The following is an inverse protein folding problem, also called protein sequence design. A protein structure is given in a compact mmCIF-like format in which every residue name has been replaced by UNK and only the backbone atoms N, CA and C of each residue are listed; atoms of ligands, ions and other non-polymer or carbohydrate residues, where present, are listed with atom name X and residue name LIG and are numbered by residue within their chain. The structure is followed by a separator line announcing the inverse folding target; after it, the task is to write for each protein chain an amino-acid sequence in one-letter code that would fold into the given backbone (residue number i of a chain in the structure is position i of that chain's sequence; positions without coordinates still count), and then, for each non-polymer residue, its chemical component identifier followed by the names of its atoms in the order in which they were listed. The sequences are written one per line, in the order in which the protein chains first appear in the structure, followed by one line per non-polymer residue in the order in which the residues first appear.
data_IF_308180720899
#
_entry.id   IF_308180720899
#
_cell.length_a   1.000
_cell.length_b   1.000
_cell.length_c   1.000
_cell.angle_alpha   90.00
_cell.angle_beta   90.00
_cell.angle_gamma   90.00
#
_symmetry.space_group_name_H-M   'P 1'
#
loop_
_entity.id
_entity.type
_entity.pdbx_description
1 polymer ?
#
# COMPACT_ATOMS: atom_id res chain seq x y z
N UNK A 1 -20.70 -17.29 13.72
CA UNK A 1 -20.95 -16.32 12.82
C UNK A 1 -19.39 -15.70 12.06
N UNK A 2 -18.55 -14.92 12.97
CA UNK A 2 -17.26 -14.43 12.49
C UNK A 2 -16.31 -15.60 12.14
N UNK A 3 -16.33 -16.76 12.35
CA UNK A 3 -15.45 -17.68 11.56
C UNK A 3 -16.15 -18.51 10.59
N UNK A 4 -17.11 -18.52 10.51
CA UNK A 4 -18.09 -19.11 8.98
C UNK A 4 -17.62 -18.10 7.67
N UNK A 5 -17.70 -16.71 8.13
CA UNK A 5 -17.71 -15.93 7.00
C UNK A 5 -15.87 -15.75 6.55
N UNK A 6 -14.91 -16.62 7.45
CA UNK A 6 -13.84 -16.48 7.16
C UNK A 6 -13.23 -17.35 5.93
N UNK A 7 -13.83 -18.61 6.86
CA UNK A 7 -13.91 -20.03 6.15
C UNK A 7 -14.16 -19.87 4.57
N UNK A 8 -15.70 -19.05 4.33
CA UNK A 8 -16.36 -19.04 2.97
C UNK A 8 -15.69 -18.22 2.06
N UNK A 9 -14.92 -17.15 2.61
CA UNK A 9 -13.80 -16.43 1.54
C UNK A 9 -12.70 -16.52 1.52
N UNK A 10 -11.94 -17.42 2.24
CA UNK A 10 -10.72 -18.06 2.28
C UNK A 10 -11.01 -19.29 1.35
N UNK A 11 -12.15 -20.15 0.92
CA UNK A 11 -12.56 -20.76 -0.35
C UNK A 11 -13.05 -20.15 -1.52
N UNK A 12 -13.41 -19.46 -0.85
CA UNK A 12 -13.53 -18.60 -2.81
C UNK A 12 -12.03 -17.95 -3.21
N UNK A 13 -11.53 -17.13 -2.54
CA UNK A 13 -10.01 -16.78 -3.04
C UNK A 13 -9.16 -18.37 -3.54
N UNK A 14 -9.47 -19.16 -2.96
CA UNK A 14 -8.50 -20.61 -3.25
C UNK A 14 -9.36 -21.10 -4.66
N UNK A 15 -10.49 -21.18 -4.97
CA UNK A 15 -11.33 -21.30 -6.19
C UNK A 15 -11.03 -20.13 -7.34
N UNK A 16 -10.57 -19.04 -6.76
CA UNK A 16 -10.06 -17.87 -7.88
C UNK A 16 -8.86 -18.34 -8.24
N UNK A 17 -8.13 -19.03 -7.55
CA UNK A 17 -6.62 -18.88 -7.69
C UNK A 17 -6.95 -20.21 -9.03
N UNK A 18 -7.61 -21.24 -8.09
CA UNK A 18 -7.65 -22.49 -8.89
C UNK A 18 -8.32 -21.77 -10.76
N UNK A 19 -9.09 -21.25 -10.60
CA UNK A 19 -9.73 -20.78 -12.13
C UNK A 19 -8.84 -20.08 -13.01
N UNK A 20 -8.20 -19.14 -12.41
CA UNK A 20 -7.07 -18.36 -13.10
C UNK A 20 -6.36 -19.38 -13.79
N UNK A 21 -5.59 -20.32 -12.32
CA UNK A 21 -4.47 -21.22 -13.31
C UNK A 21 -5.44 -21.91 -14.06
N UNK A 22 -6.47 -22.45 -14.28
CA UNK A 22 -6.82 -24.04 -15.00
C UNK A 22 -6.99 -22.65 -16.41
N UNK A 23 -7.60 -21.41 -16.63
CA UNK A 23 -7.64 -20.59 -17.84
C UNK A 23 -6.12 -20.45 -18.24
N UNK A 24 -4.84 -20.27 -17.07
CA UNK A 24 -3.63 -20.06 -17.88
C UNK A 24 -3.36 -21.15 -18.51
N UNK A 25 -3.43 -22.22 -18.12
CA UNK A 25 -2.91 -23.67 -18.23
C UNK A 25 -3.31 -24.20 -19.95
N UNK A 26 -4.01 -23.09 -20.55
CA UNK A 26 -4.26 -23.56 -21.94
C UNK A 26 -3.20 -22.79 -22.86
N UNK A 27 -2.54 -21.82 -22.14
CA UNK A 27 -1.36 -21.08 -22.88
C UNK A 27 -0.63 -21.99 -22.86
N UNK A 28 0.29 -22.56 -23.53
CA UNK A 28 1.38 -22.67 -24.24
C UNK A 28 2.35 -22.32 -24.78
N UNK A 29 3.65 -22.73 -24.65
CA UNK A 29 4.52 -21.54 -25.76
C UNK A 29 5.44 -22.86 -25.94
N UNK A 30 5.99 -23.03 -26.82
CA UNK A 30 6.39 -23.92 -28.23
C UNK A 30 7.90 -23.19 -28.07
N UNK A 31 8.52 -23.51 -26.88
CA UNK A 31 10.45 -23.05 -27.40
C UNK A 31 10.92 -24.08 -27.97
N UNK A 32 11.83 -23.78 -29.07
CA UNK A 32 12.53 -24.35 -29.50
C UNK A 32 12.96 -25.94 -29.66
N UNK A 33 12.57 -26.58 -28.54
CA UNK A 33 12.65 -27.71 -28.81
C UNK A 33 11.20 -28.81 -29.07
N UNK A 34 11.08 -29.42 -30.11
CA UNK A 34 10.19 -30.60 -30.72
C UNK A 34 10.08 -31.54 -29.59
N UNK A 35 8.35 -30.96 -29.24
CA UNK A 35 7.61 -31.73 -28.36
C UNK A 35 7.70 -31.26 -27.13
N UNK A 36 8.17 -30.28 -26.77
CA UNK A 36 7.78 -29.77 -25.34
C UNK A 36 7.22 -28.27 -25.32
N UNK A 37 6.07 -28.65 -24.43
CA UNK A 37 4.99 -27.55 -24.29
C UNK A 37 5.24 -26.92 -22.84
N UNK A 38 5.83 -25.30 -22.86
CA UNK A 38 5.72 -25.13 -21.82
C UNK A 38 4.50 -24.46 -20.96
N UNK A 39 3.92 -25.05 -20.30
CA UNK A 39 2.66 -24.13 -19.73
C UNK A 39 3.04 -22.87 -19.03
N UNK A 40 2.15 -21.67 -19.23
CA UNK A 40 2.22 -20.77 -18.24
C UNK A 40 1.93 -20.86 -16.77
N UNK A 41 1.05 -21.60 -16.64
CA UNK A 41 0.42 -22.04 -15.31
C UNK A 41 1.00 -22.13 -14.53
N UNK A 42 1.99 -22.80 -14.28
CA UNK A 42 3.38 -22.44 -13.64
C UNK A 42 4.27 -21.60 -13.10
N UNK A 43 4.49 -20.61 -14.08
CA UNK A 43 4.55 -19.54 -13.69
C UNK A 43 3.86 -18.80 -12.56
N UNK A 44 2.70 -18.81 -13.25
CA UNK A 44 1.52 -17.80 -12.60
C UNK A 44 1.10 -18.27 -11.16
N UNK A 45 0.80 -19.70 -10.79
CA UNK A 45 0.68 -20.52 -9.61
C UNK A 45 1.52 -19.75 -8.66
N UNK A 46 2.87 -20.03 -8.53
CA UNK A 46 3.52 -19.38 -7.11
C UNK A 46 3.26 -18.00 -7.08
N UNK A 47 3.18 -16.82 -8.30
CA UNK A 47 3.05 -15.82 -8.17
C UNK A 47 1.74 -15.05 -7.61
N UNK A 48 0.45 -16.10 -7.69
CA UNK A 48 -0.89 -15.97 -7.18
C UNK A 48 -0.60 -16.10 -5.83
N UNK A 49 0.37 -17.48 -5.32
CA UNK A 49 0.30 -18.19 -3.98
C UNK A 49 1.16 -16.68 -3.35
N UNK A 50 1.98 -16.40 -3.85
CA UNK A 50 2.34 -15.02 -3.03
C UNK A 50 1.29 -13.85 -2.71
N UNK A 51 0.90 -13.42 -3.69
CA UNK A 51 0.04 -12.48 -4.01
C UNK A 51 -1.43 -12.19 -2.86
N UNK A 52 -2.56 -13.13 -3.82
CA UNK A 52 -4.22 -13.36 -3.34
C UNK A 52 -4.00 -14.71 -2.41
N UNK A 53 -2.85 -15.36 -2.79
CA UNK A 53 -2.51 -16.71 -1.31
C UNK A 53 -1.74 -16.31 -0.27
N UNK A 54 -1.18 -15.30 0.26
CA UNK A 54 -0.79 -15.15 1.14
C UNK A 54 -0.95 -15.49 2.38
N UNK A 55 -2.31 -15.11 2.61
CA UNK A 55 -2.89 -15.66 4.36
C UNK A 55 -3.18 -17.02 4.24
N UNK A 56 -3.72 -17.72 2.94
CA UNK A 56 -4.42 -18.90 2.65
C UNK A 56 -3.14 -20.29 2.93
N UNK A 57 -3.54 -21.06 3.16
CA UNK A 57 -2.51 -22.75 3.22
C UNK A 57 -2.31 -22.95 1.82
N UNK A 58 -0.89 -23.01 1.88
CA UNK A 58 -0.51 -23.15 0.68
C UNK A 58 -0.98 -24.95 -0.23
N UNK A 59 -0.74 -25.89 0.84
CA UNK A 59 -1.37 -27.28 0.16
C UNK A 59 -2.63 -27.17 -0.09
N UNK A 60 -3.74 -27.09 0.79
CA UNK A 60 -4.90 -26.49 0.06
C UNK A 60 -5.31 -25.82 -0.76
N UNK A 61 -4.53 -24.50 -1.18
CA UNK A 61 -4.71 -24.03 -2.07
C UNK A 61 -4.48 -24.88 -3.55
N UNK A 62 -3.61 -25.20 -3.46
CA UNK A 62 -3.05 -26.32 -4.78
C UNK A 62 -3.60 -27.86 -4.94
N UNK A 63 -4.42 -28.42 -3.75
CA UNK A 63 -5.25 -29.10 -4.10
C UNK A 63 -6.51 -28.90 -4.81
N UNK A 64 -6.81 -27.78 -4.08
CA UNK A 64 -7.90 -27.05 -5.01
C UNK A 64 -7.62 -26.47 -6.46
N UNK A 65 -6.86 -26.22 -6.37
CA UNK A 65 -5.81 -25.69 -7.96
C UNK A 65 -5.76 -27.10 -8.88
N UNK A 66 -5.24 -28.21 -7.86
CA UNK A 66 -5.22 -29.38 -8.66
C UNK A 66 -6.87 -30.16 -9.38
N UNK A 67 -7.95 -30.03 -8.62
CA UNK A 67 -9.13 -30.31 -9.02
C UNK A 67 -9.57 -29.84 -9.99
N UNK A 68 -9.89 -28.09 -9.89
CA UNK A 68 -10.22 -26.97 -10.52
C UNK A 68 -9.29 -27.73 -12.16
N UNK A 69 -8.05 -27.71 -12.15
CA UNK A 69 -7.31 -28.01 -13.37
C UNK A 69 -7.92 -29.06 -14.60
N UNK A 70 -7.60 -30.13 -13.47
CA UNK A 70 -8.27 -31.56 -13.72
C UNK A 70 -9.64 -31.33 -14.31
N UNK A 71 -10.43 -30.73 -14.07
CA UNK A 71 -12.15 -30.91 -14.01
C UNK A 71 -12.26 -30.25 -15.57
N UNK A 72 -11.49 -28.67 -15.85
CA UNK A 72 -11.40 -28.00 -16.58
C UNK A 72 -11.31 -28.35 -17.65
N UNK A 73 -9.76 -29.13 -17.94
CA UNK A 73 -9.38 -30.02 -19.08
C UNK A 73 -9.67 -30.68 -19.35
N UNK A 74 -10.45 -31.69 -18.64
CA UNK A 74 -11.34 -32.96 -19.34
C UNK A 74 -12.22 -32.16 -19.45
N UNK A 75 -13.15 -31.48 -19.23
CA UNK A 75 -14.10 -30.81 -19.47
C UNK A 75 -14.04 -30.71 -21.28
N UNK A 76 -13.05 -30.11 -21.40
CA UNK A 76 -12.34 -28.98 -22.80
C UNK A 76 -12.39 -30.52 -23.56
N UNK A 77 -11.78 -32.00 -22.96
CA UNK A 77 -11.53 -32.59 -23.87
C UNK A 77 -12.31 -33.53 -24.39
N UNK A 78 -13.08 -33.88 -23.44
CA UNK A 78 -14.30 -34.53 -23.98
C UNK A 78 -15.38 -33.07 -25.12
N UNK A 79 -15.47 -32.54 -24.58
CA UNK A 79 -15.77 -31.48 -25.97
C UNK A 79 -15.47 -31.28 -27.24
N UNK A 80 -14.13 -31.69 -27.02
CA UNK A 80 -13.31 -31.65 -27.98
C UNK A 80 -13.37 -33.72 -28.81
N UNK A 81 -14.27 -34.13 -28.30
CA UNK A 81 -14.91 -35.58 -28.79
C UNK A 81 -13.91 -36.33 -28.50
N UNK A 82 -13.14 -36.17 -27.86
CA UNK A 82 -12.18 -37.28 -26.94
C UNK A 82 -12.71 -38.25 -25.82
N UNK A 83 -12.45 -39.87 -25.52
CA UNK A 83 -13.21 -40.51 -24.90
C UNK A 83 -12.50 -39.88 -23.46
N UNK A 84 -13.65 -40.20 -22.14
CA UNK A 84 -13.69 -39.62 -21.25
C UNK A 84 -12.50 -40.23 -20.20
N UNK A 85 -12.71 -41.43 -20.46
CA UNK A 85 -11.48 -42.87 -19.51
C UNK A 85 -10.25 -42.24 -19.86
N UNK A 86 -10.03 -41.75 -21.16
CA UNK A 86 -8.58 -42.16 -21.55
C UNK A 86 -8.02 -41.06 -21.34
N UNK A 87 -8.69 -40.04 -21.54
CA UNK A 87 -8.59 -38.12 -20.87
C UNK A 87 -8.43 -38.12 -19.63
N UNK A 88 -9.13 -38.47 -18.68
CA UNK A 88 -8.80 -38.76 -17.24
C UNK A 88 -7.69 -39.35 -17.25
N UNK A 89 -7.17 -40.61 -17.54
CA UNK A 89 -5.66 -41.27 -17.45
C UNK A 89 -4.49 -40.21 -18.24
N UNK A 90 -5.06 -40.20 -19.05
CA UNK A 90 -3.96 -38.86 -19.37
C UNK A 90 -3.90 -37.64 -18.52
N UNK A 91 -4.95 -37.06 -18.28
CA UNK A 91 -4.81 -35.81 -17.34
C UNK A 91 -4.33 -36.09 -16.31
N UNK A 92 -4.41 -36.85 -15.65
CA UNK A 92 -3.62 -37.15 -14.10
C UNK A 92 -2.87 -37.05 -13.55
N UNK A 93 -1.79 -37.19 -14.22
CA UNK A 93 -0.42 -36.75 -14.02
C UNK A 93 -0.26 -35.22 -13.69
N UNK A 94 -0.80 -34.13 -14.67
CA UNK A 94 -1.03 -32.78 -14.50
C UNK A 94 -1.10 -32.33 -13.35
N UNK A 95 -2.78 -33.27 -12.51
CA UNK A 95 -2.89 -33.05 -11.40
C UNK A 95 -2.23 -33.00 -10.44
N UNK A 96 -1.55 -34.44 -10.37
CA UNK A 96 -0.43 -34.73 -9.23
C UNK A 96 0.83 -33.82 -8.88
N UNK A 97 0.73 -32.87 -10.40
CA UNK A 97 1.59 -31.81 -10.18
C UNK A 97 1.58 -30.77 -9.32
N UNK A 98 0.17 -30.66 -9.67
CA UNK A 98 -0.13 -29.39 -8.73
C UNK A 98 -0.40 -29.38 -7.27
N UNK A 99 -0.86 -30.79 -7.15
CA UNK A 99 -0.50 -31.23 -5.46
C UNK A 99 0.44 -30.85 -4.97
N UNK A 100 1.74 -32.09 -5.52
CA UNK A 100 3.16 -32.36 -5.52
C UNK A 100 3.78 -30.81 -5.22
N UNK A 101 3.40 -29.86 -6.07
CA UNK A 101 4.18 -28.10 -6.07
C UNK A 101 3.73 -27.80 -5.09
N UNK A 102 2.61 -27.81 -4.31
CA UNK A 102 2.01 -27.43 -2.84
C UNK A 102 2.95 -27.87 -1.90
N UNK A 103 2.95 -29.30 -1.84
CA UNK A 103 3.58 -29.95 -0.82
C UNK A 103 5.00 -29.27 -0.59
N UNK A 104 6.05 -29.27 -1.61
CA UNK A 104 7.08 -29.20 -1.78
C UNK A 104 7.34 -27.85 -1.25
N UNK A 105 6.45 -26.88 -2.24
CA UNK A 105 6.68 -25.57 -1.95
C UNK A 105 6.04 -24.91 0.00
N UNK A 106 5.45 -25.36 0.49
CA UNK A 106 5.10 -25.71 1.71
C UNK A 106 5.75 -25.91 2.95
N UNK A 107 6.55 -27.19 2.43
CA UNK A 107 7.88 -27.66 2.84
C UNK A 107 8.88 -26.64 2.74
N UNK A 108 9.11 -25.88 2.04
CA UNK A 108 10.22 -24.67 1.54
C UNK A 108 9.99 -23.44 2.14
N UNK A 109 8.50 -23.15 2.55
CA UNK A 109 8.23 -21.37 2.59
C UNK A 109 6.83 -22.23 3.80
N UNK A 110 7.06 -22.54 4.83
CA UNK A 110 5.89 -22.93 5.52
C UNK A 110 5.51 -21.39 5.98
N UNK A 111 5.72 -20.15 6.02
CA UNK A 111 5.14 -18.53 6.40
C UNK A 111 5.71 -17.87 5.25
N UNK A 112 4.62 -17.70 4.47
CA UNK A 112 4.17 -16.95 3.65
C UNK A 112 4.57 -15.06 3.95
N UNK A 113 4.78 -14.58 5.09
CA UNK A 113 4.44 -13.19 5.04
C UNK A 113 6.06 -12.31 4.86
N UNK A 114 7.11 -12.78 5.54
CA UNK A 114 8.26 -11.96 5.01
C UNK A 114 9.15 -13.29 4.33
N UNK A 115 9.08 -13.03 3.00
CA UNK A 115 9.95 -14.50 2.24
C UNK A 115 10.81 -13.65 1.69
N UNK A 116 12.70 -13.81 2.41
CA UNK A 116 13.71 -13.12 1.28
C UNK A 116 13.72 -14.01 -0.03
N UNK A 117 14.23 -13.05 -0.83
CA UNK A 117 14.40 -13.37 -2.35
C UNK A 117 15.32 -14.82 -2.50
N UNK A 118 16.29 -14.92 -1.32
CA UNK A 118 17.18 -16.00 -1.35
C UNK A 118 16.51 -17.35 -1.08
N UNK A 119 15.78 -17.54 -0.41
CA UNK A 119 14.67 -18.57 -0.09
C UNK A 119 13.65 -18.73 -1.07
N UNK A 120 13.04 -17.86 -2.05
CA UNK A 120 11.94 -18.03 -2.50
C UNK A 120 12.73 -18.30 -3.49
N UNK A 121 14.17 -18.23 -4.78
CA UNK A 121 14.58 -18.82 -5.41
C UNK A 121 14.22 -20.28 -5.52
N UNK A 122 14.82 -20.72 -4.58
CA UNK A 122 15.37 -22.16 -4.46
C UNK A 122 14.27 -23.01 -4.43
N UNK A 123 12.94 -22.32 -3.36
CA UNK A 123 11.94 -23.38 -3.26
C UNK A 123 11.07 -23.17 -4.19
N UNK A 124 11.09 -22.23 -5.50
CA UNK A 124 9.87 -21.96 -6.92
C UNK A 124 10.53 -23.17 -7.77
N UNK A 125 12.05 -23.15 -7.48
CA UNK A 125 12.94 -23.76 -8.41
C UNK A 125 12.86 -25.71 -7.95
N UNK A 126 13.03 -25.52 -6.55
CA UNK A 126 12.57 -27.08 -6.16
C UNK A 126 11.20 -27.72 -6.62
N UNK A 127 10.32 -26.78 -6.17
CA UNK A 127 8.76 -27.30 -6.53
C UNK A 127 8.29 -27.78 -7.65
N UNK A 128 8.94 -26.81 -8.68
CA UNK A 128 8.56 -26.85 -9.86
C UNK A 128 9.74 -28.12 -10.92
N UNK A 129 10.72 -28.20 -10.46
CA UNK A 129 11.78 -29.12 -11.09
C UNK A 129 10.71 -31.05 -10.19
N UNK A 130 11.35 -30.61 -8.90
CA UNK A 130 10.42 -31.80 -8.59
C UNK A 130 8.81 -32.29 -9.04
N UNK A 131 8.10 -31.43 -9.11
CA UNK A 131 6.86 -31.59 -9.57
C UNK A 131 6.49 -32.02 -10.65
N UNK A 132 7.28 -31.44 -11.96
CA UNK A 132 7.59 -32.26 -13.16
C UNK A 132 8.40 -33.41 -13.23
N UNK A 133 9.06 -33.32 -12.34
CA UNK A 133 9.54 -35.06 -12.23
C UNK A 133 8.71 -36.00 -11.56
N UNK A 134 7.68 -35.74 -10.91
CA UNK A 134 6.96 -36.55 -10.42
C UNK A 134 5.33 -37.00 -11.25
N UNK A 135 5.44 -35.98 -11.97
CA UNK A 135 4.40 -35.64 -12.68
C UNK A 135 5.09 -36.81 -14.08
N UNK A 136 6.48 -36.69 -14.82
CA UNK A 136 6.94 -37.70 -15.63
C UNK A 136 7.03 -39.09 -15.11
N UNK A 137 7.58 -39.42 -14.40
CA UNK A 137 7.22 -41.08 -13.48
C UNK A 137 6.24 -41.59 -13.66
N UNK A 138 5.10 -40.37 -13.52
CA UNK A 138 3.68 -41.95 -13.79
C UNK A 138 3.22 -41.39 -15.12
N UNK A 139 3.22 -40.41 -16.06
CA UNK A 139 3.04 -40.18 -17.56
C UNK A 139 3.68 -41.46 -18.09
N UNK A 140 4.97 -41.68 -17.48
CA UNK A 140 5.76 -42.53 -18.58
C UNK A 140 5.86 -44.39 -18.49
N UNK A 141 5.16 -44.03 -16.88
CA UNK A 141 5.24 -45.72 -15.92
C UNK A 141 6.46 -46.20 -16.19
N UNK A 142 7.65 -45.97 -16.14
CA UNK A 142 8.93 -46.16 -16.18
C UNK A 142 9.96 -45.08 -15.87
N UNK A 143 10.89 -45.34 -14.80
CA UNK A 143 11.93 -44.26 -14.36
C UNK A 143 13.17 -45.04 -15.33
N UNK A 144 12.84 -45.77 -16.15
CA UNK A 144 14.14 -46.58 -17.04
C UNK A 144 14.25 -45.82 -18.27
N UNK A 145 13.05 -45.11 -18.57
CA UNK A 145 13.04 -44.46 -19.64
C UNK A 145 13.41 -43.01 -19.90
N UNK A 146 13.57 -42.38 -18.24
CA UNK A 146 14.35 -41.19 -18.65
C UNK A 146 16.31 -40.85 -18.72
N UNK A 147 15.94 -40.48 -19.70
CA UNK A 147 16.94 -40.28 -20.50
C UNK A 147 17.69 -38.78 -20.17
N UNK A 148 19.77 -38.67 -19.91
CA UNK A 148 19.92 -37.94 -19.12
C UNK A 148 19.74 -36.03 -20.02
N UNK A 149 19.40 -36.54 -21.45
CA UNK A 149 18.77 -35.52 -21.99
C UNK A 149 16.90 -34.75 -21.60
N UNK A 150 16.39 -35.48 -21.25
CA UNK A 150 15.51 -35.28 -20.78
C UNK A 150 15.07 -34.52 -19.52
N UNK A 151 16.32 -35.34 -18.70
CA UNK A 151 16.73 -34.63 -17.50
C UNK A 151 17.33 -32.91 -17.46
N UNK A 152 18.11 -32.79 -18.29
CA UNK A 152 18.90 -31.86 -18.85
C UNK A 152 17.62 -30.63 -19.29
N UNK A 153 16.46 -31.13 -19.77
CA UNK A 153 15.69 -30.04 -20.19
C UNK A 153 14.98 -29.60 -19.50
N UNK A 154 14.27 -30.49 -18.61
CA UNK A 154 13.31 -30.66 -17.30
C UNK A 154 13.98 -29.26 -16.43
N UNK A 155 15.38 -29.98 -15.93
CA UNK A 155 16.43 -28.74 -15.26
C UNK A 155 16.71 -27.47 -16.10
N UNK A 156 16.56 -27.24 -17.38
CA UNK A 156 16.68 -25.71 -18.35
C UNK A 156 15.28 -24.95 -17.84
N UNK A 157 14.39 -25.96 -18.11
CA UNK A 157 12.84 -24.99 -18.58
C UNK A 157 13.02 -25.01 -16.65
N UNK A 158 12.50 -25.32 -15.59
CA UNK A 158 12.53 -25.05 -14.59
C UNK A 158 13.32 -23.99 -14.03
N UNK A 159 14.64 -23.89 -14.67
CA UNK A 159 15.55 -22.65 -14.13
C UNK A 159 14.73 -21.42 -14.98
N UNK A 160 14.31 -21.46 -16.33
CA UNK A 160 14.00 -20.58 -16.98
C UNK A 160 12.43 -19.92 -16.52
N UNK A 161 11.72 -20.74 -15.91
CA UNK A 161 10.31 -20.25 -15.52
C UNK A 161 10.79 -19.86 -14.14
N UNK A 162 11.65 -20.77 -12.80
CA UNK A 162 12.21 -20.18 -11.82
C UNK A 162 12.30 -18.39 -12.14
N UNK A 163 13.47 -18.03 -13.01
CA UNK A 163 13.92 -16.82 -13.30
C UNK A 163 12.82 -15.68 -13.51
N UNK A 164 11.84 -16.32 -14.67
CA UNK A 164 10.38 -15.87 -14.80
C UNK A 164 9.56 -15.34 -13.52
N UNK A 165 9.84 -16.31 -12.74
CA UNK A 165 8.20 -16.20 -11.52
C UNK A 165 9.25 -15.26 -11.00
N UNK A 166 10.61 -15.18 -10.48
CA UNK A 166 11.22 -14.63 -9.14
C UNK A 166 11.18 -12.88 -10.03
N UNK A 167 11.60 -12.85 -11.29
CA UNK A 167 11.46 -11.33 -11.89
C UNK A 167 10.05 -10.57 -11.72
N UNK A 168 9.18 -11.60 -12.17
CA UNK A 168 8.04 -10.97 -11.79
C UNK A 168 7.40 -10.84 -10.09
N UNK A 169 7.82 -11.56 -9.07
CA UNK A 169 7.31 -11.27 -7.75
C UNK A 169 8.37 -10.04 -7.40
N UNK A 170 9.99 -9.73 -7.72
CA UNK A 170 10.70 -9.29 -7.38
C UNK A 170 10.08 -7.80 -7.92
N UNK A 171 9.99 -7.74 -9.41
CA UNK A 171 9.35 -6.36 -9.88
C UNK A 171 7.51 -5.79 -9.22
N UNK A 172 6.82 -6.92 -8.91
CA UNK A 172 5.33 -6.55 -7.71
C UNK A 172 6.10 -6.17 -6.47
N UNK A 173 7.17 -6.96 -5.73
CA UNK A 173 7.76 -5.93 -4.82
C UNK A 173 8.12 -4.72 -4.41
N UNK A 174 8.86 -4.03 -5.33
CA UNK A 174 9.20 -2.98 -5.96
C UNK A 174 8.45 -2.38 -6.14
N UNK A 175 7.30 -2.30 -6.79
CA UNK A 175 6.17 -1.72 -7.44
C UNK A 175 5.15 -1.19 -6.13
N UNK A 176 4.71 -2.28 -4.97
CA UNK A 176 4.19 -1.98 -3.86
C UNK A 176 4.93 -1.20 -2.68
N UNK A 177 6.70 -1.43 -2.83
CA UNK A 177 7.47 -0.42 -2.16
C UNK A 177 7.28 0.86 -2.22
N UNK A 178 7.12 1.33 -3.02
CA UNK A 178 6.87 2.80 -3.99
C UNK A 178 5.61 3.18 -4.06
N UNK A 179 4.55 2.30 -4.15
CA UNK A 179 3.45 2.56 -3.83
C UNK A 179 3.31 3.50 -2.24
N UNK A 180 3.90 2.51 -1.27
CA UNK A 180 3.76 2.53 -0.13
C UNK A 180 4.97 3.95 0.23
N UNK A 181 6.01 3.94 -0.14
CA UNK A 181 6.44 5.16 0.31
C UNK A 181 5.75 6.66 -0.78
N UNK A 182 5.41 6.23 -1.67
CA UNK A 182 4.70 8.12 -1.84
C UNK A 182 3.44 8.07 -1.41
N UNK A 183 2.56 7.36 -0.93
CA UNK A 183 1.98 7.42 0.03
C UNK A 183 2.31 7.68 1.63
N UNK A 184 3.11 7.90 1.97
CA UNK A 184 3.92 8.15 3.06
C UNK A 184 4.15 9.32 2.72
N UNK A 185 4.70 9.88 1.88
CA UNK A 185 5.29 11.16 1.17
C UNK A 185 4.06 12.11 1.15
N UNK A 186 3.12 11.53 0.77
CA UNK A 186 1.85 12.50 0.73
C UNK A 186 0.89 12.91 1.94
N UNK A 187 1.44 11.54 3.00
CA UNK A 187 0.49 12.00 4.15
C UNK A 187 1.83 12.66 5.05
N UNK A 188 3.11 12.79 5.26
CA UNK A 188 3.39 13.85 5.65
C UNK A 188 3.76 15.23 4.96
N UNK A 189 3.66 15.33 3.84
CA UNK A 189 3.24 16.49 3.07
C UNK A 189 1.97 17.19 3.71
N UNK A 190 0.76 16.42 3.21
CA UNK A 190 -0.20 16.95 4.17
C UNK A 190 -0.64 17.04 5.61
N UNK A 191 0.17 16.26 6.39
CA UNK A 191 0.45 16.77 7.63
C UNK A 191 1.06 18.03 7.46
N UNK A 192 2.01 18.38 7.40
CA UNK A 192 3.22 19.21 7.08
C UNK A 192 2.36 20.79 6.56
N UNK A 193 1.82 20.62 5.44
CA UNK A 193 1.23 21.81 5.17
C UNK A 193 0.24 22.57 6.43
N UNK A 194 -0.99 21.52 6.72
CA UNK A 194 -1.37 21.91 8.14
C UNK A 194 -0.94 22.28 9.07
N UNK A 195 -0.38 21.58 9.82
CA UNK A 195 0.86 22.17 10.45
C UNK A 195 1.38 23.60 10.00
N UNK A 196 1.87 23.71 9.13
CA UNK A 196 2.62 25.54 8.94
C UNK A 196 1.49 26.74 8.59
N UNK A 197 0.14 25.91 8.01
CA UNK A 197 -1.15 26.40 8.14
C UNK A 197 -1.63 26.80 9.42
N UNK A 198 -1.51 26.08 10.88
CA UNK A 198 -2.33 26.11 11.62
C UNK A 198 -0.71 27.19 12.18
N UNK A 199 0.35 26.94 12.63
CA UNK A 199 1.11 28.08 12.67
C UNK A 199 1.38 29.58 12.60
N UNK A 200 0.83 29.67 11.08
CA UNK A 200 0.94 31.17 10.34
C UNK A 200 -1.07 31.72 11.40
N UNK A 201 -1.53 30.64 11.68
CA UNK A 201 -2.90 31.40 11.87
C UNK A 201 -2.94 31.63 13.41
N UNK A 202 -1.75 30.92 14.21
CA UNK A 202 -1.95 31.17 15.26
C UNK A 202 -0.87 32.81 15.96
N UNK A 203 0.59 32.82 14.54
CA UNK A 203 1.21 34.35 14.33
C UNK A 203 -0.24 35.39 14.37
N UNK A 204 -1.15 35.54 13.49
CA UNK A 204 -2.07 36.06 12.83
C UNK A 204 -2.77 36.33 14.38
N UNK A 205 -3.50 35.58 15.01
CA UNK A 205 -3.76 35.52 16.39
C UNK A 205 -3.08 36.38 17.90
N UNK A 206 -2.03 36.04 17.50
CA UNK A 206 -1.26 36.48 18.58
C UNK A 206 -1.33 38.25 18.43
N UNK A 207 -1.24 38.61 16.80
CA UNK A 207 -0.96 39.92 16.52
C UNK A 207 -2.37 40.62 16.66
N UNK A 208 -3.60 39.61 16.72
CA UNK A 208 -4.93 40.27 17.24
C UNK A 208 -5.10 40.29 18.55
N UNK A 209 -4.53 39.77 19.24
CA UNK A 209 -4.25 39.76 21.12
C UNK A 209 -3.65 40.81 21.27
N UNK A 210 -2.66 41.66 20.32
CA UNK A 210 -2.40 43.06 20.96
C UNK A 210 -3.10 43.70 20.63
N UNK A 211 -4.05 43.70 19.88
CA UNK A 211 -4.84 44.60 19.04
C UNK A 211 -6.00 44.91 20.24
N UNK A 212 -6.52 43.50 20.46
CA UNK A 212 -7.82 43.44 21.72
C UNK A 212 -6.94 44.31 23.03
N UNK A 213 -5.38 44.12 23.27
CA UNK A 213 -4.67 44.88 24.49
C UNK A 213 -4.96 46.78 24.19
N UNK A 214 -4.64 47.10 22.84
CA UNK A 214 -4.92 48.10 22.79
C UNK A 214 -6.50 48.87 22.89
N UNK A 215 -7.59 48.10 22.40
CA UNK A 215 -8.75 48.08 22.89
C UNK A 215 -9.23 48.48 24.24
N UNK A 216 -8.70 47.32 24.66
CA UNK A 216 -8.98 47.44 26.32
C UNK A 216 -8.73 48.76 27.35
N UNK A 217 -6.93 49.25 26.77
CA UNK A 217 -6.81 49.96 27.29
C UNK A 217 -7.79 51.27 26.75
N UNK A 218 -8.26 51.48 25.78
CA UNK A 218 -8.48 52.34 25.27
C UNK A 218 -10.17 52.91 25.97
N UNK A 219 -10.79 51.71 26.12
CA UNK A 219 -12.12 51.20 27.29
C UNK A 219 -11.76 51.48 28.45
N UNK A 220 -10.91 51.47 29.07
CA UNK A 220 -10.14 52.23 30.86
C UNK A 220 -9.80 53.46 30.73
N UNK A 221 -9.28 53.63 29.40
CA UNK A 221 -9.29 55.21 29.50
C UNK A 221 -10.51 56.12 29.71
N UNK A 222 -11.45 55.58 28.29
CA UNK A 222 -12.90 56.31 28.37
C UNK A 222 -13.48 56.03 29.56
N UNK A 223 -13.59 55.13 30.57
CA UNK A 223 -14.51 55.09 32.44
C UNK A 223 -13.38 55.86 33.01
N UNK A 224 -12.13 56.20 32.78
CA UNK A 224 -11.55 56.83 33.72
C UNK A 224 -12.23 58.69 33.74
N UNK A 225 -12.30 58.87 31.84
CA UNK A 225 -12.72 60.27 31.65
C UNK A 225 -14.56 60.05 32.49
N UNK A 226 -14.95 58.95 31.88
CA UNK A 226 -16.34 59.26 32.52
C UNK A 226 -16.59 59.45 33.67
N UNK A 227 -15.70 58.67 34.60
CA UNK A 227 -16.14 58.80 36.21
C UNK A 227 -15.10 60.25 37.16
N UNK A 228 -14.72 61.61 35.73
CA UNK A 228 -14.19 62.68 36.02
C UNK A 228 -15.19 63.83 35.54
N UNK A 229 -16.55 63.01 35.08
CA UNK A 229 -17.51 63.69 34.37
C UNK A 229 -18.92 63.63 35.33
N UNK A 230 -19.63 64.48 35.26
CA UNK A 230 -21.07 64.21 35.84
C UNK A 230 -21.97 64.25 34.59
N UNK A 231 -21.37 62.37 34.21
CA UNK A 231 -22.26 61.69 33.72
C UNK A 231 -23.44 60.83 34.79
N UNK A 232 -24.18 59.83 33.76
CA UNK A 232 -25.04 59.11 34.74
C UNK A 232 -24.38 57.95 35.26
N UNK A 233 -24.19 57.08 36.13
CA UNK A 233 -23.78 55.76 36.54
C UNK A 233 -24.09 54.66 35.50
N UNK A 234 -24.57 54.69 35.25
CA UNK A 234 -25.11 53.91 34.32
C UNK A 234 -23.57 53.66 33.32
N UNK A 235 -23.87 54.94 32.28
CA UNK A 235 -23.10 55.07 31.76
C UNK A 235 -21.09 54.49 32.14
N UNK A 236 -20.90 54.97 33.27
CA UNK A 236 -19.84 54.53 33.83
C UNK A 236 -19.41 52.80 33.71
N UNK A 237 -20.56 52.11 34.50
CA UNK A 237 -20.83 50.71 34.60
C UNK A 237 -20.57 50.20 33.22
N UNK A 238 -21.62 50.80 32.27
CA UNK A 238 -21.19 49.90 30.46
C UNK A 238 -19.78 50.26 30.23
N UNK A 239 -19.22 51.50 30.28
CA UNK A 239 -18.00 51.21 29.93
C UNK A 239 -16.81 50.31 30.64
N UNK A 240 -16.64 50.47 32.45
CA UNK A 240 -16.08 49.13 33.29
C UNK A 240 -16.45 47.87 32.49
N UNK A 241 -17.99 47.65 32.30
CA UNK A 241 -18.00 46.48 31.61
C UNK A 241 -17.29 46.10 30.86
N UNK A 242 -17.30 46.67 29.55
CA UNK A 242 -16.89 46.51 28.26
C UNK A 242 -15.18 45.97 28.24
N UNK A 243 -14.35 47.02 29.25
CA UNK A 243 -13.14 46.87 29.52
C UNK A 243 -13.18 45.32 30.45
N UNK A 244 -13.99 45.03 31.24
CA UNK A 244 -14.18 43.34 31.77
C UNK A 244 -14.07 42.87 30.50
N UNK A 245 -15.13 42.66 29.93
CA UNK A 245 -15.33 41.93 29.30
C UNK A 245 -14.50 41.50 28.00
N UNK A 246 -13.44 42.38 27.61
CA UNK A 246 -12.67 42.20 26.90
C UNK A 246 -11.41 41.80 26.63
N UNK A 247 -11.01 42.08 28.10
CA UNK A 247 -9.87 41.24 29.21
C UNK A 247 -10.42 40.00 29.61
N UNK A 248 -11.82 39.57 29.46
CA UNK A 248 -11.55 37.93 29.52
C UNK A 248 -11.90 37.72 28.37
N UNK A 249 -12.50 37.61 27.06
CA UNK A 249 -11.89 37.61 25.88
C UNK A 249 -10.18 37.57 25.35
N UNK A 250 -9.57 38.43 26.01
CA UNK A 250 -7.90 38.14 25.77
C UNK A 250 -7.66 37.60 26.30
N UNK A 251 -8.28 36.73 27.51
CA UNK A 251 -7.43 35.56 28.49
C UNK A 251 -7.75 34.28 27.80
N UNK A 252 -9.18 34.11 27.09
CA UNK A 252 -9.47 32.82 26.70
C UNK A 252 -8.68 32.79 25.01
N UNK A 253 -8.61 34.29 24.19
CA UNK A 253 -8.09 34.01 23.42
C UNK A 253 -6.12 33.34 23.59
N UNK A 254 -5.30 34.04 24.68
CA UNK A 254 -4.21 33.59 24.52
C UNK A 254 -4.28 32.19 25.27
N UNK A 255 -5.30 31.53 25.80
CA UNK A 255 -5.12 30.10 26.36
C UNK A 255 -5.52 29.22 25.34
N UNK A 256 -6.39 29.63 24.16
CA UNK A 256 -6.49 28.94 22.91
C UNK A 256 -5.26 28.95 21.94
N UNK A 257 -4.24 29.95 21.79
CA UNK A 257 -3.05 30.32 21.43
C UNK A 257 -2.40 28.72 22.14
N UNK A 258 -1.89 28.76 23.50
CA UNK A 258 -1.21 27.74 24.25
C UNK A 258 -1.45 26.71 24.11
N UNK A 259 -3.41 26.17 23.85
CA UNK A 259 -3.57 24.84 24.18
C UNK A 259 -2.69 24.51 22.68
N UNK A 260 -2.97 25.57 21.35
CA UNK A 260 -2.95 25.09 19.86
C UNK A 260 -1.28 24.80 20.02
N UNK A 261 -0.57 25.33 20.80
CA UNK A 261 1.03 25.39 20.09
C UNK A 261 1.50 24.17 20.91
N UNK A 262 0.78 23.69 22.31
CA UNK A 262 1.43 22.67 22.71
C UNK A 262 1.06 21.11 21.71
N UNK A 263 -0.48 21.47 21.56
CA UNK A 263 -0.81 19.88 20.21
C UNK A 263 0.57 20.06 19.32
N UNK A 264 0.60 20.99 18.99
CA UNK A 264 1.85 21.16 17.69
C UNK A 264 2.95 20.79 17.57
N UNK A 265 3.51 21.28 19.32
CA UNK A 265 4.69 20.63 19.70
C UNK A 265 5.35 19.10 19.75
N UNK A 266 4.07 18.43 20.30
CA UNK A 266 4.40 17.19 20.75
C UNK A 266 4.45 16.15 19.36
N UNK A 267 3.78 16.31 18.48
CA UNK A 267 3.93 16.18 17.36
C UNK A 267 4.79 15.87 16.53
N UNK A 268 5.47 16.92 16.49
CA UNK A 268 6.70 17.07 15.51
C UNK A 268 8.47 16.48 15.99
N UNK A 269 8.37 15.54 15.12
CA UNK A 269 9.61 14.73 15.36
C UNK A 269 10.53 15.64 14.08
N UNK A 270 11.85 16.05 14.02
CA UNK A 270 12.42 17.03 13.29
C UNK A 270 12.92 16.33 11.99
N UNK A 271 11.91 16.54 11.14
CA UNK A 271 12.60 15.29 9.61
C UNK A 271 12.71 16.57 8.76
N UNK A 272 13.39 16.19 7.77
CA UNK A 272 14.28 17.15 6.71
C UNK A 272 12.64 17.23 5.92
N UNK A 273 13.14 18.50 5.45
CA UNK A 273 12.28 19.61 4.82
C UNK A 273 12.73 19.10 3.22
N UNK A 274 12.06 19.62 1.97
CA UNK A 274 12.19 19.95 0.70
C UNK A 274 12.15 21.12 0.66
N UNK A 275 13.26 21.82 -0.34
CA UNK A 275 13.43 23.40 -0.58
C UNK A 275 12.05 23.76 -1.32
N UNK A 276 11.44 22.96 -1.86
CA UNK A 276 9.73 23.09 -2.54
C UNK A 276 9.41 22.95 -1.78
N UNK A 277 9.05 22.58 -0.64
CA UNK A 277 8.28 22.55 0.68
C UNK A 277 8.31 24.12 1.38
N UNK A 278 9.34 24.65 1.24
CA UNK A 278 9.57 25.96 2.19
C UNK A 278 9.27 26.98 1.05
N UNK A 279 9.28 26.88 0.11
CA UNK A 279 9.01 28.17 -1.17
C UNK A 279 7.50 28.22 -0.92
N UNK A 280 7.22 26.43 -0.70
CA UNK A 280 5.22 26.86 -0.89
C UNK A 280 4.81 27.79 0.47
N UNK A 281 5.72 27.39 1.69
CA UNK A 281 5.06 27.65 2.47
C UNK A 281 5.45 29.20 2.62
N UNK A 282 6.43 30.06 1.82
CA UNK A 282 6.94 31.53 1.59
C UNK A 282 5.51 31.60 1.25
N UNK A 283 5.22 31.46 -0.37
CA UNK A 283 4.00 31.69 -0.94
C UNK A 283 2.89 31.48 -0.14
N UNK A 284 2.60 31.14 0.19
CA UNK A 284 1.15 30.54 0.72
C UNK A 284 1.12 32.02 1.90
N UNK A 285 2.17 31.94 3.13
CA UNK A 285 2.52 33.22 3.77
C UNK A 285 2.93 34.61 3.58
N UNK A 286 2.91 34.67 2.31
CA UNK A 286 3.24 36.13 1.49
C UNK A 286 1.84 36.63 1.31
N UNK A 287 0.99 35.60 0.01
CA UNK A 287 -0.53 35.70 -0.10
C UNK A 287 -1.65 36.13 0.78
N UNK A 288 -1.03 35.19 2.32
CA UNK A 288 -2.25 35.43 3.30
C UNK A 288 -1.77 37.16 4.07
N UNK A 289 -0.48 37.39 3.66
CA UNK A 289 -0.09 38.47 4.23
C UNK A 289 -0.62 39.94 3.31
N UNK A 290 -0.55 39.57 2.05
CA UNK A 290 -0.90 40.65 0.78
C UNK A 290 -2.43 40.91 0.77
N UNK A 291 -3.14 39.31 1.43
CA UNK A 291 -4.95 39.38 1.74
C UNK A 291 -5.03 40.45 2.69
N UNK A 292 -4.57 40.37 3.87
CA UNK A 292 -4.53 40.77 5.02
C UNK A 292 -4.14 42.21 4.77
N UNK A 293 -3.82 42.93 3.95
CA UNK A 293 -3.14 44.61 3.62
C UNK A 293 -3.83 44.83 2.61
N UNK A 294 -4.71 43.69 1.68
CA UNK A 294 -5.83 44.06 0.66
C UNK A 294 -5.00 44.73 -0.53
N UNK A 295 -3.52 43.81 -0.95
CA UNK A 295 -2.50 44.23 -1.47
C UNK A 295 -2.46 42.60 -2.83
N UNK A 296 -2.93 43.26 -3.97
CA UNK A 296 -3.30 42.35 -5.42
C UNK A 296 -1.53 41.90 -5.57
N UNK A 297 -0.78 41.36 -5.28
CA UNK A 297 0.09 40.77 -6.51
C UNK A 297 0.49 39.33 -6.80
N UNK A 298 0.83 38.95 -8.17
CA UNK A 298 1.14 37.90 -8.42
C UNK A 298 2.57 37.85 -7.88
N UNK A 299 2.64 36.70 -7.11
CA UNK A 299 4.17 36.19 -7.07
C UNK A 299 4.72 34.79 -8.02
N UNK A 300 5.48 34.66 -8.15
CA UNK A 300 5.89 33.47 -8.85
C UNK A 300 7.51 32.97 -8.27
N UNK A 301 7.64 31.81 -7.65
CA UNK A 301 8.53 31.07 -7.36
C UNK A 301 9.21 30.12 -8.03
N UNK A 302 10.44 30.64 -8.27
CA UNK A 302 11.26 29.32 -9.43
C UNK A 302 12.31 28.96 -9.14
N UNK A 303 12.43 27.42 -9.09
CA UNK A 303 13.74 27.14 -8.36
C UNK A 303 13.94 25.92 -9.37
N UNK A 304 15.36 26.05 -9.66
CA UNK A 304 15.65 24.93 -10.48
C UNK A 304 16.08 23.48 -10.07
N UNK A 305 16.56 23.60 -8.94
CA UNK A 305 17.02 22.27 -7.81
C UNK A 305 16.32 22.37 -7.12
N UNK A 306 15.73 20.77 -6.36
CA UNK A 306 15.12 20.42 -5.37
C UNK A 306 15.83 19.79 -4.42
N UNK A 307 16.44 20.33 -3.49
CA UNK A 307 17.21 19.94 -2.66
C UNK A 307 16.64 19.07 -1.09
N UNK A 308 16.84 18.65 -0.40
CA UNK A 308 16.30 18.56 1.37
C UNK A 308 17.56 19.12 1.99
N UNK A 309 16.65 20.25 2.66
CA UNK A 309 17.55 20.53 4.19
C UNK A 309 17.56 19.75 5.33
N UNK A 310 18.58 19.94 6.44
CA UNK A 310 18.42 19.51 7.32
C UNK A 310 18.08 20.30 8.63
#
# INVERSE_FOLDING_TARGET
MINENKSVRDLKRMVLIGAIVALVSQLYWNLFVYNFRISSSVIVLPVLLMTLGKNLSTTMTCSVTAVIVFLFRLIAAVNGGADLITSAENLFPNAVFYFCYGIIFNAMIPGKHTVSFSRLFPAVFFADFGSNLVELCISESSLHTMTPEKAGYLLLIALFRTFLTSLILMAESHYRTLLKNEEHENRYRRLFLMTTGLKNEIYFMRKNSEEIESVMANAYKLYEKLNEMDVPDDMKHMSLSIARDVHEIKKDYIRIIQGIEEEISEEYDEKRMSFQDILKILEDTTYHMLEAKNVHIQLEFRCSDNFMTE
#
